data_IF_579482818256
#
_entry.id   IF_579482818256
#
_cell.length_a   1.000
_cell.length_b   1.000
_cell.length_c   1.000
_cell.angle_alpha   90.00
_cell.angle_beta   90.00
_cell.angle_gamma   90.00
#
_symmetry.space_group_name_H-M   'P 1'
#
loop_
_entity.id
_entity.type
_entity.pdbx_description
1 polymer ?
#
# COMPACT_ATOMS: atom_id res chain seq x y z
N UNK A 1 -4.97 -0.13 -28.52
CA UNK A 1 -4.94 0.30 -27.90
C UNK A 1 -5.76 1.06 -26.68
N UNK A 2 -6.25 2.38 -27.12
CA UNK A 2 -6.62 2.87 -25.94
C UNK A 2 -7.62 1.98 -24.94
N UNK A 3 -8.38 0.94 -25.18
CA UNK A 3 -9.04 -0.08 -24.15
C UNK A 3 -8.19 -0.59 -23.55
N UNK A 4 -6.64 -1.26 -23.98
CA UNK A 4 -6.25 -1.81 -23.49
C UNK A 4 -5.69 -0.78 -21.98
N UNK A 5 -5.31 0.80 -22.13
CA UNK A 5 -4.26 1.21 -21.75
C UNK A 5 -5.84 1.56 -20.85
N UNK A 6 -6.97 2.19 -20.50
CA UNK A 6 -7.90 1.96 -20.05
C UNK A 6 -7.99 1.01 -18.89
N UNK A 7 -7.85 -0.30 -19.30
CA UNK A 7 -7.99 -1.25 -18.31
C UNK A 7 -6.66 -1.53 -17.48
N UNK A 8 -5.26 -0.97 -17.56
CA UNK A 8 -4.27 -1.12 -17.10
C UNK A 8 -4.40 -0.28 -16.05
N UNK A 9 -4.80 0.99 -16.62
CA UNK A 9 -4.83 2.17 -15.41
C UNK A 9 -5.72 1.71 -14.62
N UNK A 10 -7.19 1.08 -14.28
CA UNK A 10 -8.09 0.75 -13.78
C UNK A 10 -7.87 -0.45 -12.87
N UNK A 11 -6.86 -1.46 -13.83
CA UNK A 11 -5.63 -2.45 -12.79
C UNK A 11 -4.98 -1.92 -11.47
N UNK A 12 -3.84 -1.14 -11.80
CA UNK A 12 -3.37 0.37 -11.22
C UNK A 12 -4.15 0.80 -9.88
N UNK A 13 -5.14 1.56 -10.12
CA UNK A 13 -6.16 1.63 -9.12
C UNK A 13 -6.33 1.00 -8.33
N UNK A 14 -7.18 0.23 -9.05
CA UNK A 14 -7.33 -1.20 -7.85
C UNK A 14 -6.03 -1.88 -7.12
N UNK A 15 -5.11 -1.74 -7.62
CA UNK A 15 -4.34 -2.55 -7.00
C UNK A 15 -3.61 -1.88 -6.04
N UNK A 16 -3.39 -0.45 -6.17
CA UNK A 16 -3.14 0.90 -4.93
C UNK A 16 -4.36 0.41 -3.90
N UNK A 17 -5.74 0.79 -4.11
CA UNK A 17 -6.44 0.65 -3.09
C UNK A 17 -6.42 -0.86 -2.67
N UNK A 18 -6.45 -1.90 -2.95
CA UNK A 18 -6.35 -3.33 -2.39
C UNK A 18 -4.86 -3.47 -1.56
N UNK A 19 -3.43 -2.69 -2.06
CA UNK A 19 -2.17 -2.93 -1.33
C UNK A 19 -2.77 -1.90 0.11
N UNK A 20 -3.21 -0.84 0.42
CA UNK A 20 -3.60 -0.32 1.07
C UNK A 20 -4.50 -0.87 2.04
N UNK A 21 -5.86 -1.61 1.97
CA UNK A 21 -6.42 -2.22 2.46
C UNK A 21 -6.01 -2.95 3.45
N UNK A 22 -4.78 -4.12 2.57
CA UNK A 22 -4.13 -4.83 3.38
C UNK A 22 -2.99 -4.37 4.50
N UNK A 23 -2.43 -2.86 4.03
CA UNK A 23 -1.71 -2.44 4.50
C UNK A 23 -2.39 -2.01 6.13
N UNK A 24 -3.59 -1.38 5.94
CA UNK A 24 -4.26 -1.12 6.97
C UNK A 24 -4.52 -2.45 8.30
N UNK A 25 -5.27 -3.64 7.53
CA UNK A 25 -5.51 -4.48 8.03
C UNK A 25 -4.08 -5.62 8.72
N UNK A 26 -2.89 -4.97 8.36
CA UNK A 26 -1.24 -5.68 8.33
C UNK A 26 -1.67 -4.18 9.89
N UNK A 27 -1.55 -3.04 10.28
CA UNK A 27 -1.45 -2.27 10.68
C UNK A 27 -2.21 -3.25 12.16
N UNK A 28 -3.85 -3.54 11.70
CA UNK A 28 -4.91 -3.37 12.76
C UNK A 28 -4.19 -4.92 13.85
N UNK A 29 -4.04 -5.66 12.87
CA UNK A 29 -3.48 -7.34 13.15
C UNK A 29 -2.39 -6.81 14.18
N UNK A 30 -1.43 -6.11 13.68
CA UNK A 30 0.14 -6.21 14.69
C UNK A 30 -0.77 -5.14 16.00
N UNK A 31 -1.81 -3.93 16.10
CA UNK A 31 -2.15 -3.71 17.20
C UNK A 31 -2.65 -4.52 18.22
N UNK A 32 -3.72 -5.56 16.88
CA UNK A 32 -4.27 -6.35 18.01
C UNK A 32 -3.68 -7.44 19.17
N UNK A 33 -2.21 -7.98 18.38
CA UNK A 33 -1.63 -8.69 19.24
C UNK A 33 -0.66 -7.97 20.27
N UNK A 34 -0.40 -6.72 19.69
CA UNK A 34 0.16 -5.96 21.10
C UNK A 34 -0.67 -4.98 22.11
N UNK A 35 -2.02 -5.67 22.03
CA UNK A 35 -3.02 -5.30 23.02
C UNK A 35 -2.91 -6.51 23.55
N UNK A 36 -3.17 -7.55 22.95
CA UNK A 36 -3.33 -9.08 23.93
C UNK A 36 -2.05 -9.48 24.77
N UNK A 37 -1.20 -8.80 24.38
CA UNK A 37 -0.03 -8.47 25.36
C UNK A 37 -0.17 -8.69 26.42
N UNK A 38 -0.84 -7.36 27.08
CA UNK A 38 -1.31 -6.64 28.34
C UNK A 38 -2.40 -7.40 28.75
N UNK A 39 -2.95 -8.27 28.33
CA UNK A 39 -3.96 -9.11 28.50
C UNK A 39 -3.58 -10.25 29.36
N UNK A 40 -2.89 -10.76 28.32
CA UNK A 40 -1.85 -12.21 28.70
C UNK A 40 -1.16 -12.53 29.67
N UNK A 41 -0.17 -11.33 29.94
CA UNK A 41 0.31 -10.99 31.03
C UNK A 41 -0.28 -10.65 32.70
N UNK A 42 -1.26 -10.16 32.31
CA UNK A 42 -2.37 -9.57 33.55
C UNK A 42 -2.38 -10.86 34.70
N UNK A 43 -1.40 -10.90 35.61
CA UNK A 43 -1.78 -12.37 36.53
C UNK A 43 -1.00 -13.70 36.41
N UNK A 44 -0.01 -13.68 35.18
CA UNK A 44 1.22 -14.63 34.99
C UNK A 44 2.36 -13.15 34.87
N UNK A 45 3.21 -13.04 36.50
CA UNK A 45 4.42 -12.35 36.50
C UNK A 45 5.54 -13.34 36.77
N UNK A 46 6.84 -12.74 36.35
CA UNK A 46 8.00 -13.40 36.27
C UNK A 46 8.71 -13.29 35.09
N UNK A 47 10.00 -13.52 35.06
CA UNK A 47 11.16 -13.66 33.70
C UNK A 47 10.84 -14.64 32.45
N UNK A 48 9.84 -15.28 32.51
CA UNK A 48 9.28 -16.21 31.39
C UNK A 48 7.82 -14.83 30.98
N UNK A 49 7.34 -14.76 31.49
CA UNK A 49 6.32 -13.26 31.05
C UNK A 49 6.98 -12.21 30.45
N UNK A 50 7.91 -11.57 30.63
CA UNK A 50 8.88 -10.64 30.12
C UNK A 50 9.72 -10.75 29.28
N UNK A 51 9.96 -12.40 28.83
CA UNK A 51 10.54 -12.93 27.94
C UNK A 51 9.45 -12.71 26.71
N UNK A 52 8.30 -13.50 27.36
CA UNK A 52 7.07 -13.29 25.84
C UNK A 52 6.65 -12.27 25.78
N UNK A 53 6.71 -11.10 26.33
CA UNK A 53 6.33 -9.65 25.62
C UNK A 53 7.57 -9.21 25.00
N UNK A 54 9.20 -9.05 25.10
CA UNK A 54 9.76 -9.04 24.42
C UNK A 54 9.83 -9.78 22.85
N UNK A 55 9.45 -10.93 23.25
CA UNK A 55 9.00 -11.13 21.88
C UNK A 55 8.21 -11.11 21.09
N UNK A 56 7.03 -10.34 21.71
CA UNK A 56 6.27 -9.70 21.06
C UNK A 56 6.24 -8.66 20.28
N UNK A 57 7.20 -7.76 21.11
CA UNK A 57 7.48 -6.20 20.83
C UNK A 57 8.70 -6.46 19.62
N UNK A 58 10.04 -7.78 19.43
CA UNK A 58 10.33 -7.81 18.73
C UNK A 58 9.88 -8.04 17.30
N UNK A 59 8.50 -8.95 17.75
CA UNK A 59 7.70 -9.48 16.48
C UNK A 59 7.02 -8.36 15.61
N UNK A 60 6.32 -7.38 16.73
CA UNK A 60 5.88 -6.23 15.98
C UNK A 60 6.77 -5.29 15.30
N UNK A 61 8.03 -4.83 15.98
CA UNK A 61 8.94 -4.00 15.28
C UNK A 61 9.36 -4.47 13.88
N UNK A 62 9.62 -6.15 13.60
CA UNK A 62 9.72 -6.69 12.14
C UNK A 62 8.79 -6.52 11.59
N UNK A 63 7.66 -6.65 12.09
CA UNK A 63 5.89 -7.25 11.20
C UNK A 63 5.76 -5.74 10.47
N UNK A 64 6.32 -4.30 11.53
CA UNK A 64 5.61 -2.73 10.89
C UNK A 64 6.40 -2.72 9.56
N UNK A 65 7.06 -3.09 8.79
CA UNK A 65 7.92 -2.72 7.59
C UNK A 65 6.82 -3.67 6.48
N UNK A 66 5.83 -4.13 6.46
CA UNK A 66 5.39 -5.00 5.86
C UNK A 66 4.35 -3.82 5.50
N UNK A 67 3.57 -3.35 6.50
CA UNK A 67 2.34 -2.00 6.05
C UNK A 67 3.00 -1.12 5.28
N UNK A 68 4.47 -0.30 5.92
CA UNK A 68 5.32 0.47 4.73
C UNK A 68 5.48 0.25 3.38
N UNK A 69 6.05 -1.31 3.43
CA UNK A 69 6.35 -1.60 1.86
C UNK A 69 4.54 -1.85 0.97
N UNK A 70 3.51 -2.19 1.75
CA UNK A 70 2.28 -1.81 1.21
C UNK A 70 1.82 -0.42 0.72
N UNK A 71 2.28 0.76 1.61
CA UNK A 71 1.68 2.09 1.34
C UNK A 71 3.06 2.85 0.03
N UNK A 72 4.19 2.22 0.49
CA UNK A 72 5.11 2.38 -1.15
C UNK A 72 4.86 1.87 -2.02
N UNK A 73 4.46 0.27 -2.47
CA UNK A 73 3.87 -0.23 -3.08
C UNK A 73 2.08 0.56 -4.20
N UNK A 74 1.22 0.80 -3.35
CA UNK A 74 0.34 1.64 -3.53
C UNK A 74 0.70 3.06 -3.90
N UNK A 75 1.49 3.88 -3.31
CA UNK A 75 2.57 5.22 -3.87
C UNK A 75 2.89 5.24 -5.55
N UNK A 76 3.34 3.58 -5.26
CA UNK A 76 4.32 3.76 -6.59
C UNK A 76 3.27 3.64 -7.57
N UNK A 77 2.05 2.65 -7.38
CA UNK A 77 0.78 2.19 -8.54
C UNK A 77 0.37 3.46 -8.90
N UNK A 78 -0.21 4.35 -7.95
CA UNK A 78 -0.76 5.57 -8.18
C UNK A 78 0.33 6.50 -9.16
N UNK A 79 1.68 6.59 -8.52
CA UNK A 79 2.60 7.27 -9.47
C UNK A 79 2.71 7.31 -10.86
N UNK A 80 2.25 5.48 -11.16
CA UNK A 80 2.52 4.62 -12.98
C UNK A 80 1.19 5.54 -13.67
N UNK A 81 0.29 5.72 -12.38
CA UNK A 81 -1.49 5.87 -13.24
C UNK A 81 -1.29 7.28 -13.85
N UNK A 82 -1.09 8.35 -12.69
CA UNK A 82 -0.87 9.71 -12.70
C UNK A 82 0.11 9.86 -14.24
N UNK A 83 1.64 9.02 -14.17
CA UNK A 83 2.30 8.77 -15.63
C UNK A 83 1.62 8.69 -16.66
N UNK A 84 0.88 7.32 -16.82
CA UNK A 84 0.09 6.96 -18.56
C UNK A 84 -0.77 8.42 -18.28
N UNK A 85 -1.60 9.08 -17.75
CA UNK A 85 -2.67 9.86 -17.85
C UNK A 85 -1.57 11.18 -18.75
N UNK A 86 -0.76 11.67 -18.05
CA UNK A 86 -0.31 12.82 -18.68
C UNK A 86 0.61 12.41 -20.13
N UNK A 87 0.89 11.10 -19.57
CA UNK A 87 1.54 10.62 -20.99
C UNK A 87 0.28 10.72 -22.26
N UNK A 88 -0.75 10.02 -22.05
CA UNK A 88 -2.13 10.04 -22.92
C UNK A 88 -2.32 12.04 -23.07
N UNK A 89 -2.62 12.34 -21.91
CA UNK A 89 -3.11 14.11 -22.65
C UNK A 89 -1.48 14.52 -23.37
N UNK A 90 -0.40 14.51 -23.47
CA UNK A 90 0.52 15.26 -24.32
C UNK A 90 0.76 14.13 -25.83
N UNK A 91 0.45 13.29 -25.95
CA UNK A 91 0.25 12.60 -27.26
C UNK A 91 -1.41 12.68 -27.94
N UNK A 92 -2.75 13.37 -27.11
CA UNK A 92 -3.51 13.87 -27.53
C UNK A 92 -3.60 15.58 -27.94
N UNK A 93 -2.74 16.29 -27.10
CA UNK A 93 -2.00 17.34 -27.76
C UNK A 93 -1.52 17.30 -28.37
N UNK A 94 -0.49 17.07 -29.07
CA UNK A 94 0.30 16.86 -30.15
C UNK A 94 -0.15 16.41 -31.07
N UNK A 95 -0.91 15.30 -31.40
CA UNK A 95 -2.09 14.80 -32.13
C UNK A 95 -3.28 15.75 -33.08
N UNK A 96 -3.41 16.53 -31.85
CA UNK A 96 -4.62 17.45 -32.27
C UNK A 96 -4.07 18.81 -32.59
N UNK A 97 -2.93 19.20 -32.33
CA UNK A 97 -2.03 20.23 -32.94
C UNK A 97 -1.42 19.69 -34.72
N UNK A 98 -1.28 18.74 -34.70
CA UNK A 98 -0.66 18.28 -35.97
C UNK A 98 -2.30 18.19 -37.19
N UNK A 99 -3.22 17.69 -36.48
CA UNK A 99 -4.40 16.96 -37.27
C UNK A 99 -4.82 19.08 -37.51
N UNK A 100 -5.08 20.02 -36.59
CA UNK A 100 -5.12 21.52 -36.72
C UNK A 100 -4.31 21.86 -37.95
N UNK A 101 -2.74 21.61 -38.12
CA UNK A 101 -2.65 21.93 -39.10
C UNK A 101 -2.42 21.59 -40.53
N UNK A 102 -3.12 20.19 -40.21
CA UNK A 102 -3.29 19.68 -41.64
C UNK A 102 -4.96 19.65 -42.41
N UNK A 103 -5.40 20.13 -42.10
CA UNK A 103 -7.09 20.57 -42.05
C UNK A 103 -6.77 22.78 -42.44
#
# INVERSE_FOLDING_TARGET
MADQMRVVDQALITGAQKAEEVAASVRTKIDTVVSHKGDSTAGWGGPAALAMQSTVDQWAEAARPIATALEELAAKLRGVDAENVRTEEEQTAVYNSIKGRMG
#
